data_IF_727698172053
#
_entry.id   IF_727698172053
#
_cell.length_a   1.000
_cell.length_b   1.000
_cell.length_c   1.000
_cell.angle_alpha   90.00
_cell.angle_beta   90.00
_cell.angle_gamma   90.00
#
_symmetry.space_group_name_H-M   'P 1'
#
loop_
_entity.id
_entity.type
_entity.pdbx_description
1 polymer ?
#
# COMPACT_ATOMS: atom_id res chain seq x y z
N UNK A 1 -22.83 21.22 19.66
CA UNK A 1 -21.79 20.50 18.80
C UNK A 1 -21.92 20.25 17.73
N UNK A 2 -21.28 20.62 16.45
CA UNK A 2 -21.88 19.78 15.13
C UNK A 2 -21.74 18.53 15.14
N UNK A 3 -22.96 17.61 14.41
CA UNK A 3 -22.80 15.98 14.87
C UNK A 3 -22.31 15.58 13.07
N UNK A 4 -21.13 15.18 13.15
CA UNK A 4 -21.11 14.16 11.96
C UNK A 4 -21.41 13.22 12.10
N UNK A 5 -22.10 13.18 10.92
CA UNK A 5 -22.83 11.85 10.40
C UNK A 5 -21.72 10.61 9.65
N UNK A 6 -20.45 11.30 8.87
CA UNK A 6 -19.53 10.23 7.95
C UNK A 6 -18.18 10.86 8.52
N UNK A 7 -17.45 9.88 8.93
CA UNK A 7 -16.01 9.84 9.07
C UNK A 7 -15.46 9.48 7.76
N UNK A 8 -14.42 9.98 7.00
CA UNK A 8 -13.23 9.59 6.04
C UNK A 8 -11.98 9.08 6.84
N UNK A 9 -11.77 8.24 6.45
CA UNK A 9 -10.10 7.62 6.90
C UNK A 9 -9.43 7.44 5.56
N UNK A 10 -8.02 7.77 5.62
CA UNK A 10 -6.93 7.43 4.94
C UNK A 10 -6.93 5.86 5.04
N UNK A 11 -6.16 5.14 4.37
CA UNK A 11 -6.28 3.53 4.69
C UNK A 11 -4.73 3.58 5.41
N UNK A 12 -3.61 3.96 4.12
CA UNK A 12 -1.83 3.56 4.63
C UNK A 12 -1.44 4.64 5.66
N UNK A 13 -1.14 3.79 6.65
CA UNK A 13 0.13 4.45 8.12
C UNK A 13 -1.62 5.34 8.48
N UNK A 14 -2.79 4.72 8.74
CA UNK A 14 -3.80 5.75 9.34
C UNK A 14 -4.52 4.52 9.97
N UNK A 15 -5.01 3.33 9.02
CA UNK A 15 -5.73 2.18 9.85
C UNK A 15 -4.77 0.97 9.24
N UNK A 16 -4.05 0.91 8.00
CA UNK A 16 -3.47 -0.22 7.98
C UNK A 16 -1.72 -0.04 8.44
N UNK A 17 -0.79 -0.69 8.73
CA UNK A 17 0.36 0.01 9.09
C UNK A 17 1.17 -1.09 8.03
N UNK A 18 1.32 0.14 6.80
CA UNK A 18 1.80 0.01 5.86
C UNK A 18 3.47 -0.36 5.40
N UNK A 19 3.94 0.65 6.65
CA UNK A 19 5.38 0.25 5.98
C UNK A 19 5.79 -0.77 6.59
N UNK A 20 5.44 -1.85 7.74
CA UNK A 20 5.33 -3.00 8.59
C UNK A 20 4.55 -4.26 6.22
N UNK A 21 3.31 -4.06 5.86
CA UNK A 21 3.36 -4.67 5.18
C UNK A 21 3.81 -4.43 3.89
N UNK A 22 4.61 -3.03 3.50
CA UNK A 22 5.56 -2.79 2.36
C UNK A 22 6.90 -3.49 2.46
N UNK A 23 7.48 -3.38 3.56
CA UNK A 23 9.03 -4.47 4.31
C UNK A 23 8.61 -5.32 3.42
N UNK A 24 7.10 -6.51 4.30
CA UNK A 24 6.77 -7.82 4.05
C UNK A 24 7.00 -7.96 2.67
N UNK A 25 6.52 -7.07 1.87
CA UNK A 25 5.67 -7.15 0.27
C UNK A 25 7.22 -7.28 -0.11
N UNK A 26 8.15 -6.55 -0.29
CA UNK A 26 9.84 -6.42 -0.63
C UNK A 26 10.63 -7.39 -0.48
N UNK A 27 10.44 -8.26 0.75
CA UNK A 27 11.08 -9.35 1.36
C UNK A 27 10.64 -10.82 0.65
N UNK A 28 9.26 -10.66 0.21
CA UNK A 28 8.73 -11.72 -0.79
C UNK A 28 9.27 -11.24 -2.27
N UNK A 29 9.44 -9.93 -2.50
CA UNK A 29 10.17 -9.85 -3.91
C UNK A 29 11.88 -10.25 -4.07
N UNK A 30 12.89 -10.12 -2.29
CA UNK A 30 14.07 -10.40 -2.31
C UNK A 30 14.09 -11.88 -2.69
N UNK A 31 13.25 -12.73 -1.84
CA UNK A 31 13.45 -13.97 -1.79
C UNK A 31 13.05 -14.64 -2.98
N UNK A 32 12.14 -14.21 -3.68
CA UNK A 32 11.20 -15.08 -5.18
C UNK A 32 12.42 -14.88 -6.36
N UNK A 33 12.77 -13.54 -6.42
CA UNK A 33 13.92 -12.85 -7.57
C UNK A 33 15.56 -13.16 -7.21
N UNK A 34 15.66 -13.55 -5.97
CA UNK A 34 17.04 -13.64 -5.55
C UNK A 34 17.55 -12.19 -5.72
N UNK A 35 16.82 -11.58 -4.62
CA UNK A 35 17.54 -10.35 -4.38
C UNK A 35 18.53 -10.21 -3.22
N UNK A 36 19.43 -9.78 -2.84
CA UNK A 36 20.04 -9.79 -1.38
C UNK A 36 18.88 -8.88 -0.71
N UNK A 37 18.16 -9.38 0.57
CA UNK A 37 17.20 -8.69 1.48
C UNK A 37 18.32 -8.40 2.32
N UNK A 38 18.67 -7.15 2.69
CA UNK A 38 19.34 -6.24 3.43
C UNK A 38 18.47 -4.82 3.90
N UNK A 39 18.76 -4.05 4.59
CA UNK A 39 18.43 -2.55 5.39
C UNK A 39 18.65 -2.08 4.27
N UNK A 40 20.04 -1.69 3.49
CA UNK A 40 20.20 -1.18 2.68
C UNK A 40 19.71 -1.37 1.20
N UNK A 41 19.67 -2.73 0.59
CA UNK A 41 18.50 -2.93 -0.48
C UNK A 41 17.15 -2.64 -0.15
N UNK A 42 16.57 -2.59 1.09
CA UNK A 42 15.39 -1.80 0.96
C UNK A 42 15.47 -0.79 1.10
N UNK A 43 16.25 -0.34 1.20
CA UNK A 43 16.29 1.59 1.73
C UNK A 43 16.71 2.25 0.16
N UNK A 44 17.47 1.26 -0.90
CA UNK A 44 17.03 1.88 -1.77
C UNK A 44 15.88 1.34 -2.63
N UNK A 45 14.88 0.36 -2.62
CA UNK A 45 14.28 0.09 -2.85
C UNK A 45 13.09 1.67 -2.90
N UNK A 46 13.17 1.83 -1.51
CA UNK A 46 12.44 2.98 -0.60
C UNK A 46 12.76 4.11 -1.35
N UNK A 47 13.89 4.77 -1.76
CA UNK A 47 14.33 5.66 -2.56
C UNK A 47 13.32 6.25 -4.12
N UNK A 48 13.46 4.48 -4.56
CA UNK A 48 13.00 4.48 -6.30
C UNK A 48 11.46 4.24 -5.88
N UNK A 49 10.71 4.07 -5.29
CA UNK A 49 9.83 3.66 -4.84
C UNK A 49 9.16 5.43 -4.85
N UNK A 50 9.44 5.95 -3.46
CA UNK A 50 9.27 7.38 -3.23
C UNK A 50 9.32 8.37 -4.57
N UNK A 51 10.58 8.45 -4.76
CA UNK A 51 10.74 8.95 -6.72
C UNK A 51 9.42 9.04 -7.06
N UNK A 52 9.31 7.48 -8.03
CA UNK A 52 8.47 7.40 -8.71
C UNK A 52 6.64 7.94 -8.06
N UNK A 53 6.31 7.71 -6.72
CA UNK A 53 5.43 8.11 -6.18
C UNK A 53 5.31 9.95 -6.32
N UNK A 54 6.02 10.41 -6.44
CA UNK A 54 6.20 11.90 -6.26
C UNK A 54 6.04 12.48 -8.21
N UNK A 55 6.81 11.59 -8.83
CA UNK A 55 6.48 11.85 -10.01
C UNK A 55 4.87 11.98 -10.49
N UNK A 56 4.57 10.73 -9.92
CA UNK A 56 2.90 10.21 -10.28
C UNK A 56 2.18 11.61 -9.55
N UNK A 57 2.50 12.21 -8.13
CA UNK A 57 1.59 13.41 -7.21
C UNK A 57 1.93 14.99 -8.22
N UNK A 58 3.32 14.91 -8.97
CA UNK A 58 2.99 15.83 -10.24
C UNK A 58 2.85 15.36 -11.50
N UNK A 59 1.58 14.69 -11.39
CA UNK A 59 1.28 13.94 -13.27
C UNK A 59 1.78 13.69 -14.04
N UNK A 60 3.15 13.56 -14.01
CA UNK A 60 4.54 13.34 -14.79
C UNK A 60 4.33 11.99 -14.91
N UNK A 61 3.63 10.71 -14.91
CA UNK A 61 3.05 9.52 -15.23
C UNK A 61 2.12 9.07 -14.88
N UNK A 62 1.83 7.87 -15.02
CA UNK A 62 0.25 7.19 -14.60
C UNK A 62 0.95 6.05 -13.61
N UNK A 63 -0.36 5.39 -12.92
CA UNK A 63 0.16 4.45 -11.55
C UNK A 63 0.72 3.29 -12.40
N UNK A 64 -0.11 2.78 -13.17
CA UNK A 64 0.27 1.89 -14.05
C UNK A 64 2.12 1.49 -14.29
N UNK A 65 2.42 2.70 -14.73
CA UNK A 65 3.66 3.33 -15.36
C UNK A 65 4.64 3.21 -13.97
N UNK A 66 4.23 4.08 -13.04
CA UNK A 66 4.85 3.83 -11.92
C UNK A 66 5.28 2.63 -10.87
N UNK A 67 4.18 1.81 -10.64
CA UNK A 67 4.45 0.47 -10.16
C UNK A 67 5.89 -0.27 -10.81
N UNK A 68 5.77 -0.78 -11.82
CA UNK A 68 6.59 -1.36 -12.57
C UNK A 68 8.43 -0.56 -12.48
N UNK A 69 8.17 0.68 -13.21
CA UNK A 69 9.38 1.92 -13.71
C UNK A 69 10.23 1.61 -12.02
N UNK A 70 9.56 1.95 -10.75
CA UNK A 70 10.39 1.89 -8.93
C UNK A 70 11.33 0.46 -9.15
N UNK A 71 10.48 -0.14 -9.53
CA UNK A 71 11.78 -1.57 -9.39
C UNK A 71 12.64 -1.44 -10.72
N UNK A 72 12.15 -0.86 -12.36
CA UNK A 72 13.14 -1.00 -12.97
C UNK A 72 14.56 0.18 -12.88
N UNK A 73 14.23 1.45 -11.77
CA UNK A 73 14.99 2.08 -11.06
C UNK A 73 16.13 1.57 -10.22
N UNK A 74 15.53 0.58 -9.01
CA UNK A 74 15.99 -0.60 -8.62
C UNK A 74 16.87 -1.10 -9.14
N UNK A 75 16.58 -2.04 -9.81
CA UNK A 75 17.17 -3.33 -10.65
C UNK A 75 18.16 -2.59 -11.21
N UNK A 76 18.41 -1.91 -11.91
CA UNK A 76 19.60 -1.15 -12.52
C UNK A 76 20.40 -0.36 -11.77
N UNK A 77 20.32 0.31 -10.85
CA UNK A 77 21.04 0.80 -9.74
C UNK A 77 21.67 -0.47 -9.34
N UNK A 78 21.09 -1.49 -8.66
CA UNK A 78 21.77 -2.70 -8.04
C UNK A 78 22.37 -3.17 -9.59
N UNK A 79 22.33 -3.39 -10.52
CA UNK A 79 23.06 -3.61 -11.51
C UNK A 79 22.57 -5.42 -11.62
N UNK A 80 21.53 -5.25 -11.36
CA UNK A 80 20.86 -6.96 -11.51
C UNK A 80 19.83 -7.07 -12.48
N UNK A 81 20.16 -8.14 -13.14
CA UNK A 81 19.28 -8.51 -14.79
C UNK A 81 17.83 -9.28 -13.90
N UNK A 82 16.68 -9.06 -13.77
CA UNK A 82 16.04 -9.29 -13.20
C UNK A 82 14.46 -8.59 -14.23
N UNK A 83 13.45 -9.69 -14.22
CA UNK A 83 12.12 -8.86 -15.10
C UNK A 83 11.48 -7.58 -13.89
N UNK A 84 11.41 -6.44 -13.90
CA UNK A 84 10.68 -5.40 -12.87
C UNK A 84 9.03 -5.29 -12.99
N UNK A 85 8.67 -6.27 -14.22
CA UNK A 85 6.93 -6.54 -13.92
C UNK A 85 6.87 -7.59 -13.16
N UNK A 86 7.85 -8.95 -13.59
CA UNK A 86 7.57 -10.06 -11.89
C UNK A 86 7.93 -9.31 -10.84
N UNK A 87 8.53 -8.59 -10.38
CA UNK A 87 8.92 -8.24 -8.97
C UNK A 87 7.88 -7.33 -8.92
N UNK A 88 7.15 -6.42 -9.76
CA UNK A 88 5.82 -5.74 -9.44
C UNK A 88 4.80 -6.38 -8.71
N UNK A 89 4.62 -7.58 -9.68
CA UNK A 89 3.39 -8.47 -9.62
C UNK A 89 3.40 -9.53 -8.06
N UNK A 90 4.93 -9.67 -7.82
CA UNK A 90 5.14 -10.23 -6.46
C UNK A 90 5.01 -9.51 -4.83
N UNK A 91 5.24 -8.41 -5.59
CA UNK A 91 5.09 -6.95 -4.60
C UNK A 91 3.47 -6.86 -4.01
N UNK A 92 2.77 -6.58 -5.01
CA UNK A 92 1.42 -6.19 -5.15
C UNK A 92 0.62 -7.26 -4.52
N UNK A 93 0.89 -8.29 -4.80
CA UNK A 93 0.48 -9.65 -4.58
C UNK A 93 0.25 -9.81 -2.95
N UNK A 94 1.90 -9.61 -2.54
CA UNK A 94 1.90 -9.75 -1.10
C UNK A 94 1.44 -8.58 -0.32
N UNK A 95 1.61 -7.64 -0.80
CA UNK A 95 0.77 -6.16 -0.35
C UNK A 95 -0.80 -6.51 -0.19
N UNK A 96 -1.06 -6.80 -1.16
CA UNK A 96 -2.81 -7.85 -1.12
C UNK A 96 -3.03 -8.35 0.03
N UNK A 97 -2.37 -9.14 0.19
CA UNK A 97 -2.55 -10.37 1.29
C UNK A 97 -2.29 -9.78 2.85
N UNK A 98 -1.68 -8.35 2.66
CA UNK A 98 -1.38 -7.74 3.74
C UNK A 98 -2.86 -7.23 4.94
N UNK A 99 -2.94 -7.63 5.90
CA UNK A 99 -3.42 -6.79 6.73
C UNK A 99 -3.67 -6.81 7.76
N UNK A 100 -2.07 -6.32 8.24
CA UNK A 100 -1.50 -5.50 9.73
C UNK A 100 -2.47 -3.99 9.56
N UNK A 101 -2.36 -4.27 10.38
CA UNK A 101 -3.44 -2.71 10.99
C UNK A 101 -2.29 -2.07 12.21
N UNK A 102 -2.33 -0.71 12.05
CA UNK A 102 -2.10 -0.50 13.39
C UNK A 102 -2.48 0.02 14.41
N UNK A 103 -1.73 -0.14 15.77
CA UNK A 103 -2.39 -0.14 17.00
C UNK A 103 -3.50 0.61 17.24
N UNK A 104 -4.64 -0.32 18.06
CA UNK A 104 -5.90 0.56 18.05
C UNK A 104 -6.91 0.44 16.87
N UNK A 105 -6.64 0.43 15.38
CA UNK A 105 -7.18 0.73 14.41
C UNK A 105 -8.63 0.19 14.23
N UNK A 106 -8.62 -1.10 14.83
CA UNK A 106 -10.17 -2.01 14.50
C UNK A 106 -10.96 -1.93 15.85
N UNK A 107 -10.05 -1.49 17.07
CA UNK A 107 -11.05 -0.63 18.42
C UNK A 107 -11.29 0.48 17.94
N UNK A 108 -10.95 1.33 16.80
CA UNK A 108 -11.45 2.95 17.03
C UNK A 108 -12.65 2.80 15.90
N UNK A 109 -12.64 1.77 14.72
CA UNK A 109 -13.34 1.38 13.78
C UNK A 109 -14.63 0.84 14.87
N UNK A 110 -14.92 0.01 15.20
CA UNK A 110 -15.31 -0.86 16.45
C UNK A 110 -16.24 0.67 17.14
N UNK A 111 -15.89 1.27 17.72
CA UNK A 111 -16.56 2.18 18.75
C UNK A 111 -16.94 3.17 17.87
N UNK A 112 -16.56 3.72 16.65
CA UNK A 112 -16.86 5.19 16.10
C UNK A 112 -18.34 4.72 15.13
N UNK A 113 -18.06 3.25 14.71
CA UNK A 113 -19.44 2.67 13.50
C UNK A 113 -20.39 2.70 14.24
N UNK A 114 -20.55 2.84 15.61
CA UNK A 114 -21.84 2.80 16.56
C UNK A 114 -22.67 4.47 16.30
N UNK A 115 -21.86 5.40 15.81
CA UNK A 115 -22.44 6.34 16.17
C UNK A 115 -21.96 7.34 14.63
N UNK A 116 -21.42 6.91 13.60
CA UNK A 116 -20.85 7.19 12.79
C UNK A 116 -21.01 6.21 11.44
N UNK A 117 -21.15 6.24 10.13
CA UNK A 117 -20.47 6.09 8.88
C UNK A 117 -18.90 6.12 9.12
N UNK A 118 -18.57 5.06 8.35
CA UNK A 118 -17.08 5.14 8.12
C UNK A 118 -16.67 4.80 6.55
N UNK A 119 -15.55 5.59 6.11
CA UNK A 119 -15.74 5.62 4.74
C UNK A 119 -13.99 5.66 4.87
N UNK A 120 -13.78 4.41 3.89
CA UNK A 120 -11.69 4.95 3.61
C UNK A 120 -11.83 6.14 2.10
N UNK A 121 -10.84 6.62 2.54
CA UNK A 121 -10.34 7.25 0.80
C UNK A 121 -9.11 7.26 0.72
N UNK A 122 -8.60 6.53 -0.77
CA UNK A 122 -6.93 6.16 -0.43
C UNK A 122 -6.77 6.24 -2.07
N UNK A 123 -5.49 7.09 -2.31
CA UNK A 123 -5.01 6.76 -3.85
C UNK A 123 -3.67 6.17 -4.41
N UNK A 124 -4.00 4.82 -3.78
CA UNK A 124 -3.62 3.72 -3.36
C UNK A 124 -3.79 2.46 -5.04
N UNK A 125 -3.27 1.97 -4.89
CA UNK A 125 -3.19 0.53 -6.41
C UNK A 125 -4.94 -0.06 -5.89
N UNK A 126 -5.93 -0.01 -6.91
CA UNK A 126 -7.60 -0.41 -6.11
C UNK A 126 -7.15 -1.70 -6.21
N UNK A 127 -6.74 -2.94 -6.70
CA UNK A 127 -6.76 -4.47 -6.48
C UNK A 127 -6.23 -4.84 -5.24
N UNK A 128 -4.99 -3.80 -5.18
CA UNK A 128 -4.44 -3.67 -3.58
C UNK A 128 -5.20 -3.73 -2.15
N UNK A 129 -5.44 -2.19 -1.94
CA UNK A 129 -6.59 -1.55 -1.20
C UNK A 129 -7.88 -2.14 -1.22
N UNK A 130 -8.88 -3.04 -2.16
CA UNK A 130 -10.06 -3.71 -1.66
C UNK A 130 -9.68 -5.33 -1.51
N UNK A 131 -8.16 -6.00 -1.72
CA UNK A 131 -7.68 -7.53 -1.21
C UNK A 131 -7.51 -7.06 0.49
N UNK A 132 -7.13 -5.86 0.31
CA UNK A 132 -6.51 -5.74 2.05
C UNK A 132 -7.74 -5.22 3.07
N UNK A 133 -8.61 -4.48 1.99
CA UNK A 133 -10.18 -4.00 3.20
C UNK A 133 -10.55 -5.06 3.30
N UNK A 134 -11.12 -6.16 2.30
CA UNK A 134 -11.93 -7.37 2.41
C UNK A 134 -11.53 -8.50 3.39
N UNK A 135 -10.06 -8.32 3.40
CA UNK A 135 -9.44 -9.73 4.40
C UNK A 135 -9.17 -8.40 5.63
N UNK A 136 -9.24 -7.47 6.06
CA UNK A 136 -8.84 -7.33 7.05
C UNK A 136 -10.41 -6.99 8.61
N UNK A 137 -9.51 -6.71 9.80
CA UNK A 137 -10.56 -6.68 10.69
C UNK A 137 -11.04 -5.48 11.07
N UNK A 138 -10.99 -4.21 10.44
CA UNK A 138 -11.66 -3.25 10.05
C UNK A 138 -12.52 -3.82 8.83
N UNK A 139 -12.89 -4.61 8.08
CA UNK A 139 -13.75 -4.51 7.26
C UNK A 139 -15.17 -4.28 7.58
N UNK A 140 -16.09 -5.14 8.48
CA UNK A 140 -17.34 -5.04 9.01
C UNK A 140 -17.68 -3.93 9.46
N UNK A 141 -17.00 -2.63 10.00
CA UNK A 141 -17.33 -1.83 10.71
C UNK A 141 -17.24 -0.21 9.12
N UNK A 142 -16.74 -0.92 8.14
CA UNK A 142 -16.33 0.31 6.87
C UNK A 142 -17.67 -0.22 6.10
N UNK A 143 -18.18 1.26 5.63
CA UNK A 143 -19.99 1.24 4.86
C UNK A 143 -18.98 0.89 3.27
N UNK A 144 -18.23 2.04 3.18
CA UNK A 144 -17.47 1.59 1.40
C UNK A 144 -16.09 2.39 1.70
N UNK A 145 -15.10 2.38 0.27
CA UNK A 145 -14.58 2.80 -0.04
C UNK A 145 -14.03 3.31 -0.87
N UNK A 146 -14.14 4.72 -1.40
CA UNK A 146 -13.73 5.19 -2.73
C UNK A 146 -12.04 5.46 -2.66
N UNK A 147 -11.67 4.44 -3.83
CA UNK A 147 -10.01 4.56 -4.58
C UNK A 147 -10.05 5.71 -5.73
N UNK A 148 -8.72 6.37 -5.63
CA UNK A 148 -8.85 7.26 -6.82
C UNK A 148 -8.65 6.72 -8.51
N UNK A 149 -8.39 5.25 -8.50
CA UNK A 149 -8.82 4.83 -9.63
C UNK A 149 -10.06 4.15 -10.09
N UNK A 150 -10.90 4.81 -8.96
CA UNK A 150 -12.81 4.49 -9.45
C UNK A 150 -13.13 5.28 -10.14
#
# INVERSE_FOLDING_TARGET
MPHYSYLLFDADNTLFDFDAANRNAFHAVCRQCDIPDTDETFALYERCNNAMWAAFDRGECTKDFLVVERFRHFLETMALDRDPALCNRIHLTALGESTLLLSHAEEACRTLSRTHRLYIVTNAVASVQRSRLHRSAVAPYITDAFISED
#
